data_IF_697595670765
#
_entry.id   IF_697595670765
#
_cell.length_a   1.000
_cell.length_b   1.000
_cell.length_c   1.000
_cell.angle_alpha   90.00
_cell.angle_beta   90.00
_cell.angle_gamma   90.00
#
_symmetry.space_group_name_H-M   'P 1'
#
loop_
_entity.id
_entity.type
_entity.pdbx_description
1 polymer ?
#
# COMPACT_ATOMS: atom_id res chain seq x y z
N UNK A 1 -3.17 -3.48 -15.27
CA UNK A 1 -2.83 -2.24 -15.81
C UNK A 1 -2.86 -0.84 -15.22
N UNK A 2 -1.46 -0.47 -14.50
CA UNK A 2 -1.68 0.63 -13.38
C UNK A 2 -1.98 1.80 -14.47
N UNK A 3 -2.59 2.65 -14.04
CA UNK A 3 -2.99 4.12 -14.05
C UNK A 3 -2.40 4.95 -13.54
N UNK A 4 -1.29 5.35 -14.32
CA UNK A 4 -0.21 6.81 -13.46
C UNK A 4 -0.10 7.75 -14.07
N UNK A 5 -0.50 8.76 -13.43
CA UNK A 5 0.05 10.42 -13.42
C UNK A 5 1.46 10.77 -12.77
N UNK A 6 2.51 10.24 -13.62
CA UNK A 6 3.63 10.60 -13.30
C UNK A 6 4.36 10.83 -14.67
N UNK A 7 5.48 11.78 -14.48
CA UNK A 7 6.30 12.00 -15.65
C UNK A 7 7.38 11.01 -15.59
N UNK A 8 8.14 9.99 -16.26
CA UNK A 8 9.61 9.19 -16.00
C UNK A 8 10.45 9.62 -15.68
N UNK A 9 10.83 9.61 -14.48
CA UNK A 9 12.11 10.10 -14.24
C UNK A 9 13.24 9.28 -13.99
N UNK A 10 14.32 8.94 -14.46
CA UNK A 10 15.49 8.41 -13.96
C UNK A 10 16.41 8.82 -12.49
N UNK A 11 15.96 7.96 -11.45
CA UNK A 11 16.94 7.56 -10.48
C UNK A 11 16.97 6.30 -9.90
N UNK A 12 17.75 5.17 -9.93
CA UNK A 12 17.89 3.76 -9.57
C UNK A 12 18.95 3.48 -9.10
N UNK A 13 18.49 3.11 -7.49
CA UNK A 13 19.33 2.24 -6.87
C UNK A 13 19.02 2.12 -5.35
N UNK A 14 17.66 1.43 -5.01
CA UNK A 14 17.20 1.55 -3.49
C UNK A 14 18.72 1.29 -2.92
N UNK A 15 19.35 1.37 -1.90
CA UNK A 15 20.25 0.93 -1.43
C UNK A 15 20.21 -0.52 -0.59
N UNK A 16 18.48 -1.09 -0.66
CA UNK A 16 18.28 -1.73 -0.06
C UNK A 16 17.16 -2.90 -0.73
N UNK A 17 16.81 -2.20 -1.93
CA UNK A 17 15.73 -2.90 -2.77
C UNK A 17 16.42 -3.64 -4.12
N UNK A 18 15.58 -4.61 -4.78
CA UNK A 18 16.30 -4.94 -6.41
C UNK A 18 15.70 -4.40 -7.68
N UNK A 19 14.97 -3.43 -7.49
CA UNK A 19 14.60 -2.91 -8.73
C UNK A 19 15.63 -1.54 -9.30
N UNK A 20 16.00 -1.51 -10.52
CA UNK A 20 16.69 -1.01 -11.53
C UNK A 20 15.78 0.40 -11.51
N UNK A 21 14.39 0.93 -11.04
CA UNK A 21 13.47 1.63 -11.34
C UNK A 21 12.98 1.70 -10.20
N UNK A 22 12.25 3.69 -10.40
CA UNK A 22 11.32 4.02 -9.21
C UNK A 22 10.54 4.82 -9.69
N UNK A 23 9.12 4.81 -9.13
CA UNK A 23 8.03 5.75 -9.43
C UNK A 23 8.62 6.95 -8.79
N UNK A 24 8.36 8.25 -9.23
CA UNK A 24 8.69 9.60 -9.07
C UNK A 24 7.92 10.45 -9.04
N UNK A 25 7.78 11.07 -7.86
CA UNK A 25 6.33 12.05 -7.44
C UNK A 25 7.52 13.51 -7.58
N UNK A 26 6.76 14.70 -8.97
CA UNK A 26 7.68 15.50 -8.58
C UNK A 26 6.54 16.42 -8.00
N UNK A 27 5.29 16.23 -7.59
CA UNK A 27 4.23 17.26 -6.97
C UNK A 27 3.58 16.61 -6.30
N UNK A 28 2.77 17.59 -5.20
CA UNK A 28 1.86 16.71 -4.49
C UNK A 28 0.07 16.29 -5.00
N UNK A 29 0.37 16.91 -6.35
CA UNK A 29 -0.97 16.07 -6.69
C UNK A 29 -0.83 14.14 -6.56
N UNK A 30 0.91 13.82 -7.55
CA UNK A 30 0.94 12.49 -7.95
C UNK A 30 0.21 11.52 -6.93
N UNK A 31 -0.40 10.70 -7.35
CA UNK A 31 -0.64 9.19 -6.52
C UNK A 31 0.40 8.03 -7.40
N UNK A 32 0.16 7.08 -6.35
CA UNK A 32 0.25 5.88 -6.65
C UNK A 32 -0.88 4.75 -6.48
N UNK A 33 -0.95 4.03 -7.20
CA UNK A 33 -2.35 2.71 -6.75
C UNK A 33 -2.10 1.90 -7.87
N UNK A 34 -2.86 0.48 -6.70
CA UNK A 34 -2.54 -0.65 -7.18
C UNK A 34 -3.77 -1.55 -6.54
N UNK A 35 -4.75 -2.17 -7.23
CA UNK A 35 -6.00 -3.57 -6.61
C UNK A 35 -4.91 -4.19 -6.43
N UNK A 36 -6.04 -4.86 -5.47
CA UNK A 36 -5.37 -6.27 -5.20
C UNK A 36 -6.15 -7.11 -4.53
N UNK A 37 -6.44 -8.44 -4.65
CA UNK A 37 -7.19 -8.93 -3.92
C UNK A 37 -6.77 -9.73 -2.42
N UNK A 38 -7.99 -9.94 -1.60
CA UNK A 38 -7.05 -10.37 0.10
C UNK A 38 -8.52 -10.92 0.08
N UNK A 39 -7.93 -12.33 0.79
CA UNK A 39 -8.79 -12.80 2.29
C UNK A 39 -9.11 -12.43 3.19
N UNK A 40 -10.57 -12.06 3.12
CA UNK A 40 -10.78 -11.53 4.93
C UNK A 40 -9.99 -12.24 5.70
N UNK A 41 -10.02 -11.57 7.71
CA UNK A 41 -9.45 -12.59 7.98
C UNK A 41 -7.95 -12.69 8.05
N UNK A 42 -7.50 -12.85 7.05
CA UNK A 42 -6.00 -13.06 6.68
C UNK A 42 -5.03 -11.89 7.20
N UNK A 43 -4.21 -11.58 7.83
CA UNK A 43 -2.88 -10.17 8.47
C UNK A 43 -2.20 -10.42 6.92
N UNK A 44 -1.65 -9.26 6.02
CA UNK A 44 -1.21 -9.02 5.77
C UNK A 44 -0.23 -8.22 6.06
N UNK A 45 1.35 -8.53 5.09
CA UNK A 45 2.16 -7.49 5.29
C UNK A 45 3.07 -6.51 4.17
N UNK A 46 2.81 -5.43 4.08
CA UNK A 46 2.97 -4.66 3.15
C UNK A 46 4.56 -3.79 3.39
N UNK A 47 5.57 -3.97 2.52
CA UNK A 47 6.62 -3.17 2.64
C UNK A 47 6.92 -2.50 1.32
N UNK A 48 7.46 -1.17 1.41
CA UNK A 48 7.89 -0.35 -0.01
C UNK A 48 9.32 0.53 0.46
N UNK A 49 9.96 0.93 -0.32
CA UNK A 49 11.05 1.50 -0.42
C UNK A 49 10.40 2.97 -0.85
N UNK A 50 10.92 4.27 0.50
CA UNK A 50 10.97 5.23 0.01
C UNK A 50 12.17 6.02 0.43
N UNK A 51 11.86 7.20 -0.74
CA UNK A 51 13.29 8.66 -0.94
C UNK A 51 12.85 9.49 -0.88
N UNK A 52 13.03 10.78 -0.42
CA UNK A 52 13.63 12.56 -0.87
C UNK A 52 14.24 12.70 -0.63
N UNK A 53 14.01 13.63 -2.29
CA UNK A 53 15.68 14.65 -2.40
C UNK A 53 15.61 15.68 -1.46
N UNK A 54 14.56 16.25 -0.17
CA UNK A 54 14.81 16.95 0.18
C UNK A 54 14.35 17.49 1.70
N UNK A 55 12.77 16.39 1.45
CA UNK A 55 12.10 16.75 3.05
C UNK A 55 12.71 16.53 4.52
N UNK A 56 12.71 17.61 5.12
CA UNK A 56 13.53 17.55 6.16
C UNK A 56 13.32 16.14 7.25
N UNK A 57 14.49 15.83 8.23
CA UNK A 57 14.38 14.76 8.67
C UNK A 57 12.99 14.80 10.32
N UNK A 58 12.24 14.21 10.44
CA UNK A 58 10.77 14.35 10.94
C UNK A 58 9.59 15.08 10.45
N UNK A 59 9.77 15.31 9.11
CA UNK A 59 8.87 15.41 8.72
C UNK A 59 8.45 14.61 7.54
N UNK A 60 6.75 14.02 7.50
CA UNK A 60 6.05 13.48 6.93
C UNK A 60 6.35 13.78 5.36
N UNK A 61 6.07 12.69 4.23
CA UNK A 61 6.46 13.16 2.92
C UNK A 61 5.61 11.98 2.33
N UNK A 62 5.29 11.36 3.13
CA UNK A 62 4.08 10.61 2.24
C UNK A 62 3.52 10.10 2.81
N UNK A 63 2.09 9.41 2.51
CA UNK A 63 1.01 8.32 3.21
C UNK A 63 0.62 7.26 2.53
N UNK A 64 0.39 6.53 2.87
CA UNK A 64 0.51 4.75 2.10
C UNK A 64 -1.04 4.74 3.25
N UNK A 65 -1.79 3.78 2.75
CA UNK A 65 -3.49 3.65 2.83
C UNK A 65 -3.80 2.04 1.96
N UNK A 66 -4.28 1.20 2.68
CA UNK A 66 -5.16 0.54 2.04
C UNK A 66 -6.39 0.94 1.85
N UNK A 67 -7.02 0.94 1.02
CA UNK A 67 -8.46 1.38 0.23
C UNK A 67 -9.62 0.14 0.73
N UNK A 68 -10.61 0.14 1.11
CA UNK A 68 -11.77 -0.97 1.07
C UNK A 68 -12.89 -0.29 -0.32
N UNK A 69 -12.11 0.48 -0.98
CA UNK A 69 -12.60 0.88 -2.21
C UNK A 69 -12.25 1.96 -3.10
N UNK A 70 -12.52 2.18 -4.34
CA UNK A 70 -11.75 3.64 -4.67
C UNK A 70 -12.41 4.57 -4.75
N UNK A 71 -11.84 5.55 -4.03
CA UNK A 71 -11.63 7.35 -3.65
C UNK A 71 -12.25 8.18 -5.01
N UNK A 72 -13.36 8.85 -4.40
CA UNK A 72 -13.87 9.72 -5.87
C UNK A 72 -12.97 10.95 -5.90
N UNK A 73 -12.19 11.21 -4.23
CA UNK A 73 -11.45 12.36 -4.68
C UNK A 73 -10.34 11.74 -3.21
N UNK A 74 -9.52 12.70 -2.88
CA UNK A 74 -8.22 12.68 -1.41
C UNK A 74 -9.38 12.99 -0.14
N UNK A 75 -10.69 12.98 -0.29
CA UNK A 75 -11.21 13.95 0.48
C UNK A 75 -12.42 12.37 1.12
N UNK A 76 -12.01 11.42 0.34
CA UNK A 76 -12.68 10.03 0.46
C UNK A 76 -11.59 8.87 1.37
N UNK A 77 -10.27 9.49 1.05
CA UNK A 77 -9.29 8.48 1.80
C UNK A 77 -9.14 7.78 3.33
N UNK A 78 -9.70 8.76 3.93
CA UNK A 78 -10.10 8.69 5.76
C UNK A 78 -10.98 7.82 5.90
N UNK A 79 -12.46 7.73 5.28
CA UNK A 79 -13.41 6.95 5.05
C UNK A 79 -13.29 5.57 4.63
N UNK A 80 -11.92 5.28 3.61
CA UNK A 80 -12.00 4.35 3.09
C UNK A 80 -11.12 3.61 3.44
N UNK A 81 -10.13 3.93 4.32
CA UNK A 81 -8.94 3.68 4.97
C UNK A 81 -9.43 2.17 6.19
N UNK A 82 -8.91 1.19 5.56
CA UNK A 82 -8.52 0.45 6.26
C UNK A 82 -7.04 0.24 7.10
N UNK A 83 -6.34 0.72 6.66
CA UNK A 83 -5.31 0.86 7.35
C UNK A 83 -4.41 2.18 6.58
N UNK A 84 -3.71 3.46 7.79
CA UNK A 84 -3.10 4.43 7.19
C UNK A 84 -1.70 4.44 7.95
N UNK A 85 -0.52 4.45 7.17
CA UNK A 85 0.82 4.47 7.51
C UNK A 85 1.12 5.56 7.10
N UNK A 86 1.83 6.72 7.93
CA UNK A 86 2.88 7.91 7.42
C UNK A 86 4.55 7.43 7.55
N UNK A 87 4.57 8.39 6.09
CA UNK A 87 6.00 7.90 5.87
C UNK A 87 6.57 9.45 6.63
N UNK A 88 7.55 9.47 7.21
CA UNK A 88 8.21 10.54 7.90
C UNK A 88 9.56 9.82 7.40
N UNK A 89 10.53 11.61 7.19
CA UNK A 89 11.36 11.26 6.27
C UNK A 89 12.45 11.31 7.39
N UNK A 90 13.52 10.09 7.90
CA UNK A 90 14.15 9.70 8.16
C UNK A 90 15.43 9.96 7.94
N UNK A 91 16.06 10.44 6.70
CA UNK A 91 16.85 11.14 6.73
C UNK A 91 16.61 11.69 4.70
N UNK A 92 17.84 12.66 4.24
CA UNK A 92 17.49 13.41 3.36
C UNK A 92 18.58 12.60 2.09
N UNK A 93 17.97 12.13 0.84
CA UNK A 93 18.68 11.28 -0.42
C UNK A 93 18.81 9.92 0.10
N UNK A 94 18.29 9.10 1.51
CA UNK A 94 18.82 8.05 1.50
C UNK A 94 17.28 6.97 1.50
N UNK A 95 17.36 5.70 0.89
CA UNK A 95 15.87 5.08 1.04
C UNK A 95 16.11 4.42 2.29
N UNK A 96 14.34 4.73 2.79
CA UNK A 96 14.12 3.97 3.71
C UNK A 96 13.07 3.06 3.73
N UNK A 97 12.92 1.81 4.39
CA UNK A 97 11.38 1.20 3.95
C UNK A 97 10.71 0.75 5.47
N UNK A 98 9.46 1.68 4.34
CA UNK A 98 8.32 1.46 5.51
C UNK A 98 7.67 0.22 5.68
N UNK A 99 7.45 -0.45 6.59
CA UNK A 99 6.57 -1.39 6.92
C UNK A 99 5.36 -1.80 7.26
N UNK A 100 4.02 -1.86 7.19
CA UNK A 100 3.01 -2.16 7.90
C UNK A 100 1.92 -3.33 7.13
N UNK A 101 1.05 -3.61 8.54
CA UNK A 101 0.26 -5.05 8.70
C UNK A 101 -1.09 -4.26 8.23
N UNK A 102 -2.05 -5.32 7.86
CA UNK A 102 -3.66 -4.99 7.82
C UNK A 102 -4.53 -6.12 7.44
N UNK A 103 -5.10 -5.92 8.45
CA UNK A 103 -6.09 -7.14 8.05
C UNK A 103 -7.75 -6.91 7.97
N UNK A 104 -8.08 -7.70 6.63
CA UNK A 104 -9.36 -6.90 6.25
C UNK A 104 -10.67 -7.89 6.70
N UNK A 105 -11.28 -7.22 7.63
CA UNK A 105 -12.67 -7.94 8.52
C UNK A 105 -13.16 -8.99 7.88
N UNK A 106 -13.15 -10.35 8.67
CA UNK A 106 -14.16 -11.61 8.36
C UNK A 106 -15.31 -11.13 8.79
N UNK A 107 -16.40 -11.45 7.76
CA UNK A 107 -17.67 -11.51 8.69
C UNK A 107 -17.39 -13.42 8.27
N UNK A 108 -17.35 -14.25 9.11
CA UNK A 108 -17.38 -15.09 8.44
C UNK A 108 -18.76 -16.04 8.40
N UNK A 109 -19.25 -16.73 7.30
CA UNK A 109 -20.44 -17.29 7.20
C UNK A 109 -20.53 -18.28 5.89
N UNK A 110 -20.29 -19.47 6.55
CA UNK A 110 -20.28 -21.04 5.83
C UNK A 110 -22.05 -21.05 5.73
N UNK A 111 -22.05 -21.47 4.36
CA UNK A 111 -23.10 -22.22 3.65
C UNK A 111 -23.40 -23.06 4.61
N UNK A 112 -24.32 -23.70 4.98
CA UNK A 112 -24.49 -25.01 6.08
C UNK A 112 -24.50 -26.28 5.58
N UNK A 113 -24.69 -26.01 4.08
CA UNK A 113 -24.48 -27.50 3.64
C UNK A 113 -22.82 -28.10 3.45
N UNK A 114 -21.94 -27.04 3.53
CA UNK A 114 -20.01 -27.07 3.77
C UNK A 114 -19.67 -27.34 5.09
N UNK A 115 -20.69 -26.55 5.82
CA UNK A 115 -20.41 -27.36 7.08
C UNK A 115 -20.68 -28.47 7.40
N UNK A 116 -22.26 -28.76 7.39
CA UNK A 116 -22.45 -30.01 7.03
C UNK A 116 -21.63 -31.33 6.19
N UNK A 117 -20.38 -30.90 5.16
CA UNK A 117 -19.91 -31.65 4.69
C UNK A 117 -18.30 -31.55 5.31
N UNK A 118 -18.00 -30.06 6.35
CA UNK A 118 -17.06 -30.57 7.08
C UNK A 118 -16.94 -31.82 8.58
N UNK A 119 -18.49 -31.51 8.58
CA UNK A 119 -18.65 -32.10 9.75
C UNK A 119 -18.55 -33.62 9.49
N UNK A 120 -18.78 -34.40 8.31
CA UNK A 120 -19.29 -35.77 7.57
C UNK A 120 -17.87 -36.14 7.17
N UNK A 121 -16.96 -35.36 6.65
CA UNK A 121 -15.88 -35.59 5.95
C UNK A 121 -14.44 -35.03 6.79
N UNK A 122 -14.45 -34.65 8.07
CA UNK A 122 -13.56 -34.10 8.96
C UNK A 122 -13.01 -32.84 8.68
N UNK A 123 -13.51 -32.24 7.35
CA UNK A 123 -12.62 -31.27 6.55
C UNK A 123 -12.42 -30.33 7.15
N UNK A 124 -11.14 -29.20 7.43
CA UNK A 124 -11.11 -27.52 7.86
C UNK A 124 -11.82 -26.95 6.63
N UNK A 125 -13.20 -26.10 7.62
CA UNK A 125 -13.74 -24.69 6.71
C UNK A 125 -12.51 -23.74 6.15
N UNK A 126 -12.20 -23.62 5.22
CA UNK A 126 -11.27 -22.33 4.99
C UNK A 126 -12.35 -21.22 4.02
N UNK A 127 -11.95 -19.93 4.55
CA UNK A 127 -12.71 -18.86 4.15
C UNK A 127 -12.61 -18.87 2.96
N UNK A 128 -13.18 -18.40 2.03
CA UNK A 128 -13.40 -18.21 0.33
C UNK A 128 -13.66 -16.29 0.21
N UNK A 129 -14.01 -15.63 1.32
CA UNK A 129 -14.22 -14.30 1.01
C UNK A 129 -13.23 -13.32 0.98
N UNK A 130 -13.18 -13.59 -0.50
CA UNK A 130 -12.29 -12.38 -1.06
C UNK A 130 -12.89 -11.08 -1.20
N UNK A 131 -12.13 -10.35 -0.84
CA UNK A 131 -12.21 -8.76 -1.15
C UNK A 131 -11.21 -8.43 -2.42
N UNK A 132 -11.57 -7.27 -2.76
CA UNK A 132 -10.73 -6.15 -3.58
C UNK A 132 -10.35 -5.20 -2.43
N UNK A 133 -9.13 -4.94 -2.42
CA UNK A 133 -8.61 -3.53 -1.80
C UNK A 133 -7.79 -2.94 -2.51
N UNK A 134 -7.16 -1.69 -2.36
CA UNK A 134 -6.26 -0.71 -2.88
C UNK A 134 -5.39 0.01 -2.17
N UNK A 135 -4.24 -0.67 -2.36
CA UNK A 135 -3.00 -0.17 -2.36
C UNK A 135 -2.90 1.12 -2.85
N UNK A 136 -2.70 2.54 -2.32
CA UNK A 136 -3.03 3.73 -2.33
C UNK A 136 -1.62 4.68 -1.64
N UNK A 137 -0.73 5.28 -2.37
CA UNK A 137 0.21 6.16 -1.64
C UNK A 137 0.09 7.80 -2.39
N UNK A 138 0.55 8.43 -0.97
CA UNK A 138 -0.21 10.27 -1.28
C UNK A 138 1.48 10.43 -0.98
N UNK A 139 2.18 11.30 -2.04
CA UNK A 139 2.97 12.23 -1.53
C UNK A 139 2.40 13.66 -0.77
N UNK A 140 3.03 14.01 0.43
CA UNK A 140 2.71 15.79 1.28
C UNK A 140 2.98 16.35 -0.02
N UNK A 141 2.34 17.92 0.76
CA UNK A 141 2.66 18.58 -0.22
C UNK A 141 3.52 19.65 -0.05
N UNK A 142 4.63 18.74 0.52
CA UNK A 142 6.27 19.36 0.42
C UNK A 142 7.38 18.72 -0.82
N UNK A 143 6.56 18.04 -1.55
CA UNK A 143 6.87 17.40 -2.97
C UNK A 143 6.34 18.43 -3.90
N UNK A 144 7.52 18.76 -4.63
CA UNK A 144 7.18 20.04 -5.82
C UNK A 144 8.57 19.77 -6.92
N UNK A 145 8.79 19.89 -7.62
CA UNK A 145 9.66 19.96 -8.76
C UNK A 145 10.82 20.18 -8.37
N UNK A 146 11.24 20.91 -6.88
CA UNK A 146 12.53 20.85 -6.36
C UNK A 146 12.95 20.15 -5.18
N UNK A 147 12.26 19.16 -5.01
CA UNK A 147 11.52 18.17 -3.86
C UNK A 147 10.65 16.83 -4.15
N UNK A 148 11.75 16.02 -5.02
CA UNK A 148 10.93 15.19 -5.54
C UNK A 148 11.21 13.69 -4.26
N UNK A 149 9.73 12.75 -4.43
CA UNK A 149 10.03 11.54 -3.77
C UNK A 149 9.71 10.64 -4.65
N UNK A 150 10.58 9.28 -4.23
CA UNK A 150 10.36 8.09 -5.44
C UNK A 150 10.02 7.12 -4.23
N UNK A 151 9.19 5.93 -4.71
CA UNK A 151 9.04 4.70 -4.46
C UNK A 151 8.85 3.83 -5.14
N UNK A 152 9.56 2.80 -4.34
CA UNK A 152 10.19 1.26 -4.95
C UNK A 152 9.67 0.20 -4.16
N UNK A 153 9.52 -1.16 -5.18
CA UNK A 153 9.50 -2.25 -4.16
C UNK A 153 8.54 -2.63 -3.19
N UNK A 154 7.80 -2.67 -3.92
CA UNK A 154 5.87 -2.22 -3.21
C UNK A 154 6.20 -4.20 -3.03
N UNK A 155 6.16 -4.40 -1.98
CA UNK A 155 6.01 -6.39 -1.73
C UNK A 155 4.69 -6.58 -0.65
N UNK A 156 4.35 -7.17 -0.95
CA UNK A 156 2.75 -7.91 -0.27
C UNK A 156 2.70 -9.15 0.39
N UNK A 157 2.81 -9.54 1.41
CA UNK A 157 2.89 -11.16 1.66
C UNK A 157 1.74 -11.41 2.73
N UNK A 158 1.33 -12.37 2.90
CA UNK A 158 0.53 -12.94 4.18
C UNK A 158 1.40 -13.46 4.97
N UNK A 159 0.89 -13.03 6.27
CA UNK A 159 1.52 -13.50 7.68
C UNK A 159 0.97 -15.10 8.01
#
# INVERSE_FOLDING_TARGET
MVKVGSSSGTDAQSAGGTSGRSLKFDSSGGRAYQPFEVETGVEYSISAFVKTESTPVDVVEGTFYILSGQPSSDDDLASLALVTQQVVSTDINTWQQSIFNFTEDATFSFLQDRVDESIAYGGVLTSTDQKFVIFYFVPTNTVTGSNEVFLTDIVINTL
#
